data_IF_456293903866
#
_entry.id   IF_456293903866
#
_cell.length_a   1.000
_cell.length_b   1.000
_cell.length_c   1.000
_cell.angle_alpha   90.00
_cell.angle_beta   90.00
_cell.angle_gamma   90.00
#
_symmetry.space_group_name_H-M   'P 1'
#
loop_
_entity.id
_entity.type
_entity.pdbx_description
1 polymer ?
#
# COMPACT_ATOMS: atom_id res chain seq x y z
N UNK A 1 -6.13 -3.99 -14.31
CA UNK A 1 -5.62 -4.93 -13.48
C UNK A 1 -5.97 -4.55 -12.08
N UNK A 2 -6.19 -5.14 -11.48
CA UNK A 2 -6.80 -4.77 -9.75
C UNK A 2 -5.88 -4.81 -8.84
N UNK A 3 -5.67 -3.73 -8.17
CA UNK A 3 -4.89 -3.72 -6.98
C UNK A 3 -5.27 -4.38 -6.00
N UNK A 4 -4.25 -4.92 -4.58
CA UNK A 4 -4.23 -5.11 -3.58
C UNK A 4 -3.22 -4.29 -2.65
N UNK A 5 -3.91 -3.79 -2.09
CA UNK A 5 -3.14 -2.41 -0.90
C UNK A 5 -2.96 -3.95 0.22
N UNK A 6 -1.85 -3.69 0.77
CA UNK A 6 -1.49 -4.49 2.17
C UNK A 6 -1.03 -3.04 2.95
N UNK A 7 -2.11 -3.46 4.27
CA UNK A 7 -1.55 -2.56 4.97
C UNK A 7 -1.70 -3.26 6.79
N UNK A 8 -0.03 -4.04 6.72
CA UNK A 8 0.20 -4.36 8.22
C UNK A 8 0.32 -3.43 9.12
N UNK A 9 -0.71 -3.59 9.83
CA UNK A 9 -0.61 -2.58 11.20
C UNK A 9 -0.46 -3.08 13.04
N UNK A 10 0.08 -2.21 13.91
CA UNK A 10 -0.36 -2.63 15.18
C UNK A 10 -1.93 -1.81 15.88
N UNK A 11 -2.26 -1.19 15.03
CA UNK A 11 -4.00 -0.38 15.41
C UNK A 11 -3.22 0.42 16.52
N UNK A 12 -2.25 1.21 16.33
CA UNK A 12 -1.64 2.58 17.60
C UNK A 12 -1.50 3.19 17.03
N UNK A 13 -1.68 3.74 15.24
CA UNK A 13 -1.13 5.20 14.96
C UNK A 13 -2.95 5.49 13.99
N UNK A 14 -3.99 5.67 14.96
CA UNK A 14 -5.29 5.87 14.47
C UNK A 14 -5.57 7.12 13.74
N UNK A 15 -4.46 8.47 13.51
CA UNK A 15 -4.84 9.34 12.95
C UNK A 15 -4.11 9.12 11.58
N UNK A 16 -3.27 8.11 11.47
CA UNK A 16 -2.57 7.97 10.18
C UNK A 16 -3.58 6.72 9.52
N UNK A 17 -3.46 6.19 10.24
CA UNK A 17 -4.98 5.04 9.39
C UNK A 17 -5.89 5.34 8.54
N UNK A 18 -6.47 6.46 9.75
CA UNK A 18 -7.88 7.47 8.51
C UNK A 18 -7.40 8.61 7.73
N UNK A 19 -6.14 8.95 7.89
CA UNK A 19 -5.99 9.72 6.92
C UNK A 19 -5.35 8.79 5.36
N UNK A 20 -4.50 7.94 5.46
CA UNK A 20 -4.62 6.35 4.64
C UNK A 20 -5.74 6.17 4.32
N UNK A 21 -6.62 5.85 4.50
CA UNK A 21 -8.15 5.58 4.38
C UNK A 21 -8.65 6.80 3.18
N UNK A 22 -8.99 8.15 3.83
CA UNK A 22 -9.28 9.40 2.84
C UNK A 22 -8.84 9.77 1.71
N UNK A 23 -7.60 9.08 1.91
CA UNK A 23 -6.81 9.51 0.42
C UNK A 23 -6.89 7.88 -0.18
N UNK A 24 -7.15 6.60 0.02
CA UNK A 24 -7.29 5.98 -0.49
C UNK A 24 -8.93 5.86 -1.07
N UNK A 25 -10.06 6.41 -0.70
CA UNK A 25 -11.40 7.09 -0.86
C UNK A 25 -11.46 7.81 -2.32
N UNK A 26 -10.50 9.01 -2.11
CA UNK A 26 -10.10 9.68 -3.32
C UNK A 26 -9.40 9.26 -4.44
N UNK A 27 -9.49 8.16 -4.58
CA UNK A 27 -8.26 7.98 -5.39
C UNK A 27 -9.30 7.70 -6.82
N UNK A 28 -8.89 7.84 -7.94
CA UNK A 28 -8.95 8.16 -9.53
C UNK A 28 -9.31 7.04 -10.08
N UNK A 29 -8.54 6.21 -10.09
CA UNK A 29 -8.55 4.46 -10.18
C UNK A 29 -9.12 3.84 -8.68
N UNK A 30 -10.41 2.84 -9.15
CA UNK A 30 -11.66 2.82 -8.60
C UNK A 30 -11.43 0.95 -8.28
N UNK A 31 -10.68 0.12 -9.20
CA UNK A 31 -10.73 -1.41 -9.09
C UNK A 31 -9.55 -1.84 -8.29
N UNK A 32 -9.30 -1.37 -7.10
CA UNK A 32 -8.81 -2.01 -5.69
C UNK A 32 -9.48 -2.41 -4.38
N UNK A 33 -8.77 -3.08 -3.64
CA UNK A 33 -8.76 -3.59 -2.47
C UNK A 33 -8.38 -3.26 -1.91
N UNK A 34 -8.40 -3.22 -0.12
CA UNK A 34 -7.62 -3.10 1.16
C UNK A 34 -7.43 -4.14 2.05
N UNK A 35 -6.35 -4.79 2.42
CA UNK A 35 -6.35 -6.00 3.05
C UNK A 35 -5.12 -5.13 4.30
N UNK A 36 -6.21 -4.84 5.27
CA UNK A 36 -5.71 -4.90 7.14
C UNK A 36 -5.23 -6.20 7.36
N UNK A 37 -3.77 -6.35 7.79
CA UNK A 37 -3.41 -7.27 8.49
C UNK A 37 -3.19 -6.81 10.14
N UNK A 38 -3.94 -6.47 11.13
CA UNK A 38 -3.71 -6.55 12.26
C UNK A 38 -2.93 -7.42 13.27
N UNK A 39 -1.94 -6.89 13.97
CA UNK A 39 -1.38 -7.43 14.82
C UNK A 39 -1.29 -7.31 16.33
N UNK A 40 -2.24 -5.87 16.50
CA UNK A 40 -2.68 -5.68 17.91
C UNK A 40 -4.00 -4.95 17.51
N UNK A 41 -4.91 -4.42 18.29
CA UNK A 41 -5.65 -3.54 18.42
C UNK A 41 -6.33 -3.83 17.88
N UNK A 42 -6.93 -5.19 17.37
CA UNK A 42 -7.95 -5.20 16.15
C UNK A 42 -9.60 -4.17 16.34
N UNK A 43 -9.89 -4.32 17.25
CA UNK A 43 -11.01 -3.81 17.26
C UNK A 43 -10.90 -2.16 17.14
N UNK A 44 -10.18 -1.55 17.35
CA UNK A 44 -9.57 0.24 17.39
C UNK A 44 -9.68 -0.16 15.98
N UNK A 45 -8.97 -1.21 14.72
CA UNK A 45 -8.77 -1.09 13.40
C UNK A 45 -9.99 -1.22 12.54
N UNK A 46 -11.09 -2.20 13.48
CA UNK A 46 -12.32 -2.47 13.02
C UNK A 46 -13.33 -1.54 13.31
N UNK A 47 -13.30 -0.71 14.05
CA UNK A 47 -13.96 0.81 14.36
C UNK A 47 -13.22 1.77 13.58
N UNK A 48 -12.42 1.84 12.92
CA UNK A 48 -12.04 2.87 11.94
C UNK A 48 -12.39 2.07 10.85
N UNK A 49 -12.32 0.81 10.19
CA UNK A 49 -12.67 0.88 8.82
C UNK A 49 -13.92 0.78 8.51
N UNK A 50 -15.20 0.51 9.97
CA UNK A 50 -16.54 -0.13 8.87
C UNK A 50 -17.03 1.65 8.87
N UNK A 51 -16.23 2.43 8.90
CA UNK A 51 -16.47 3.77 8.33
C UNK A 51 -16.59 4.48 7.14
N UNK A 52 -15.59 3.53 6.05
CA UNK A 52 -15.47 3.29 5.00
C UNK A 52 -15.48 2.88 3.79
N UNK A 53 -17.39 2.25 4.37
CA UNK A 53 -18.10 1.71 3.53
C UNK A 53 -17.84 1.57 1.81
N UNK A 54 -17.60 2.41 1.22
CA UNK A 54 -17.64 3.16 0.09
C UNK A 54 -16.29 2.52 -0.55
N UNK A 55 -15.40 1.52 0.39
CA UNK A 55 -13.99 0.77 -0.02
C UNK A 55 -14.31 -0.72 0.37
N UNK A 56 -13.83 -1.46 -0.52
CA UNK A 56 -13.40 -3.08 0.00
C UNK A 56 -12.49 -3.17 0.56
N UNK A 57 -12.55 -3.08 1.86
CA UNK A 57 -11.85 -3.58 2.69
C UNK A 57 -11.98 -4.54 3.56
N UNK A 58 -10.95 -5.98 3.56
CA UNK A 58 -10.65 -6.48 3.98
C UNK A 58 -10.02 -6.29 5.30
N UNK A 59 -10.05 -7.53 6.72
CA UNK A 59 -9.22 -7.26 7.79
C UNK A 59 -9.13 -8.84 8.05
N UNK A 60 -7.65 -9.06 8.33
CA UNK A 60 -6.98 -10.24 9.11
C UNK A 60 -6.22 -10.21 10.29
N UNK A 61 -6.85 -10.98 11.36
CA UNK A 61 -6.07 -10.48 12.47
C UNK A 61 -5.03 -11.65 12.60
N UNK A 62 -3.84 -11.13 13.40
CA UNK A 62 -2.98 -12.21 13.55
C UNK A 62 -2.81 -12.24 15.27
N UNK A 63 -2.23 -13.17 15.95
CA UNK A 63 -1.73 -13.57 16.93
C UNK A 63 -0.06 -12.84 16.90
N UNK A 64 0.65 -13.19 16.00
CA UNK A 64 1.99 -13.13 16.17
C UNK A 64 2.17 -11.87 15.59
N UNK A 65 3.26 -11.26 16.01
CA UNK A 65 4.19 -9.48 15.27
C UNK A 65 4.80 -10.09 14.61
N UNK A 66 5.29 -8.69 13.43
CA UNK A 66 6.16 -9.14 12.76
C UNK A 66 5.96 -8.72 11.28
N UNK A 67 6.97 -7.55 10.24
CA UNK A 67 5.90 -6.81 9.59
C UNK A 67 6.13 -8.17 8.28
N UNK A 68 7.29 -8.25 7.78
CA UNK A 68 7.79 -9.61 6.94
C UNK A 68 6.22 -10.82 6.86
N UNK A 69 5.64 -11.15 7.99
CA UNK A 69 4.65 -11.76 8.56
C UNK A 69 3.21 -11.60 8.11
N UNK A 70 3.07 -10.07 8.42
CA UNK A 70 1.86 -9.85 7.83
C UNK A 70 1.76 -10.04 6.72
N UNK A 71 2.61 -9.05 5.62
CA UNK A 71 3.12 -8.67 4.46
C UNK A 71 2.47 -10.37 4.21
N UNK A 72 3.21 -11.03 4.33
CA UNK A 72 2.56 -12.51 3.49
C UNK A 72 1.43 -13.15 3.59
N UNK A 73 1.23 -13.03 5.04
CA UNK A 73 -0.46 -13.62 5.42
C UNK A 73 -1.55 -12.52 4.46
N UNK A 74 -1.22 -11.09 4.32
CA UNK A 74 -1.76 -10.08 3.10
C UNK A 74 -1.83 -10.75 2.19
N UNK A 75 -0.96 -10.87 1.40
CA UNK A 75 -0.71 -11.77 0.00
C UNK A 75 -1.54 -12.85 -0.13
N UNK A 76 -1.33 -14.07 0.87
CA UNK A 76 -1.92 -15.17 0.67
C UNK A 76 -3.67 -14.74 0.00
N UNK A 77 -4.15 -13.56 0.82
CA UNK A 77 -5.34 -12.88 0.64
C UNK A 77 -5.60 -12.11 -0.87
N UNK A 78 -4.62 -11.76 -0.96
CA UNK A 78 -4.65 -10.39 -2.50
C UNK A 78 -5.47 -11.14 -3.66
N UNK A 79 -5.90 -10.60 -4.41
CA UNK A 79 -7.02 -10.98 -5.07
C UNK A 79 -6.36 -10.10 -6.54
N UNK A 80 -5.90 -8.90 -6.56
CA UNK A 80 -5.25 -8.08 -7.81
C UNK A 80 -3.97 -8.91 -8.16
N UNK A 81 -3.96 -8.20 -9.49
CA UNK A 81 -2.73 -8.65 -10.14
C UNK A 81 -1.63 -7.56 -9.96
N UNK A 82 -1.38 -6.49 -9.16
CA UNK A 82 -0.74 -5.98 -8.37
C UNK A 82 -0.89 -5.99 -7.22
N UNK A 83 0.16 -5.96 -6.81
CA UNK A 83 0.11 -5.63 -4.83
C UNK A 83 0.92 -4.50 -4.44
N UNK A 84 0.16 -3.73 -3.54
CA UNK A 84 0.96 -2.51 -3.09
C UNK A 84 1.16 -2.70 -1.58
N UNK A 85 2.71 -3.34 -1.36
CA UNK A 85 2.80 -2.56 0.05
C UNK A 85 3.04 -1.48 1.07
N UNK A 86 1.84 -1.35 1.29
CA UNK A 86 1.56 0.23 2.29
C UNK A 86 1.90 0.33 3.58
N UNK A 87 2.27 1.01 4.56
CA UNK A 87 3.01 1.37 5.38
C UNK A 87 1.19 2.14 6.06
N UNK A 88 0.76 1.70 7.57
CA UNK A 88 -0.04 2.44 8.04
C UNK A 88 0.05 3.92 8.26
N UNK A 89 1.14 4.44 8.27
CA UNK A 89 1.35 5.64 8.20
C UNK A 89 1.58 6.60 6.75
N UNK A 90 1.18 5.66 5.66
CA UNK A 90 1.73 6.29 4.36
C UNK A 90 0.13 7.12 3.94
N UNK A 91 0.14 8.07 2.94
CA UNK A 91 -1.00 8.81 1.96
C UNK A 91 -0.30 8.62 0.66
N UNK A 92 -1.69 8.60 -0.43
CA UNK A 92 -1.39 8.68 -1.44
C UNK A 92 -1.58 10.21 -2.17
N UNK A 93 -1.62 10.73 -3.10
CA UNK A 93 -1.86 11.37 -4.35
C UNK A 93 -3.12 10.41 -5.03
N UNK A 94 -4.17 11.76 -5.32
CA UNK A 94 -5.31 11.16 -6.23
C UNK A 94 -5.36 10.16 -6.82
N UNK A 95 -4.08 10.45 -7.62
CA UNK A 95 -3.82 9.28 -9.27
C UNK A 95 -2.50 8.54 -8.96
N UNK A 96 -2.15 8.15 -7.49
CA UNK A 96 -1.62 7.03 -7.55
C UNK A 96 -1.56 6.05 -8.40
N UNK A 97 -2.81 5.66 -8.10
CA UNK A 97 -2.64 4.03 -8.61
C UNK A 97 -3.07 4.31 -9.97
N UNK A 98 -3.36 5.13 -10.37
CA UNK A 98 -3.43 5.14 -12.43
C UNK A 98 -1.99 5.41 -12.28
N UNK A 99 -1.26 6.14 -12.00
CA UNK A 99 0.31 5.80 -12.24
C UNK A 99 0.78 4.19 -12.30
N UNK A 100 0.63 3.80 -11.52
CA UNK A 100 0.96 2.40 -10.95
C UNK A 100 0.44 1.42 -12.10
N UNK A 101 -0.90 1.44 -12.62
CA UNK A 101 -1.23 0.85 -13.36
C UNK A 101 -0.71 0.73 -14.70
N UNK A 102 -0.73 2.39 -15.25
CA UNK A 102 0.09 2.58 -16.22
C UNK A 102 1.42 2.53 -16.43
N UNK A 103 2.34 2.49 -15.22
CA UNK A 103 3.66 1.47 -15.37
C UNK A 103 3.81 0.43 -15.93
N UNK A 104 2.76 -0.29 -15.34
CA UNK A 104 3.14 -1.81 -15.45
C UNK A 104 2.55 -1.67 -17.03
N UNK A 105 1.37 -1.34 -17.40
CA UNK A 105 0.86 -2.02 -18.64
C UNK A 105 2.31 -1.16 -19.80
N UNK A 106 2.57 -0.34 -19.50
CA UNK A 106 3.88 0.22 -19.99
C UNK A 106 5.37 -0.76 -20.46
N UNK A 107 5.19 -1.64 -19.34
CA UNK A 107 6.29 -2.08 -19.34
C UNK A 107 5.55 -3.47 -18.68
N UNK A 108 5.60 -4.28 -19.52
CA UNK A 108 4.81 -6.04 -19.38
C UNK A 108 6.06 -6.77 -18.40
N UNK A 109 7.18 -6.41 -18.50
CA UNK A 109 8.51 -7.36 -18.30
C UNK A 109 8.33 -6.52 -16.76
N UNK A 110 8.10 -5.93 -16.06
CA UNK A 110 8.10 -5.23 -15.00
C UNK A 110 7.53 -6.00 -13.95
N UNK A 111 8.53 -6.70 -12.82
CA UNK A 111 7.59 -7.32 -11.71
C UNK A 111 7.58 -6.29 -10.47
N UNK A 112 8.42 -5.35 -10.32
CA UNK A 112 8.09 -4.18 -9.19
C UNK A 112 8.49 -3.18 -10.12
N UNK A 113 7.42 -2.14 -9.17
CA UNK A 113 7.55 -0.83 -9.40
C UNK A 113 8.24 -0.11 -8.07
N UNK A 114 8.89 0.89 -8.02
CA UNK A 114 9.64 1.74 -6.49
C UNK A 114 8.80 2.85 -6.77
N UNK A 115 8.09 3.73 -6.11
CA UNK A 115 7.63 5.25 -5.28
C UNK A 115 8.70 5.38 -5.07
N UNK A 116 8.71 6.74 -5.42
CA UNK A 116 9.05 7.75 -4.31
C UNK A 116 8.27 8.23 -3.23
N UNK A 117 9.31 8.08 -2.06
CA UNK A 117 8.50 8.45 -0.92
C UNK A 117 8.97 9.94 -0.09
N UNK A 118 7.74 11.04 -0.16
CA UNK A 118 8.22 12.43 -0.48
C UNK A 118 6.94 12.77 1.20
N UNK A 119 7.84 13.53 1.74
CA UNK A 119 7.40 14.07 3.38
C UNK A 119 7.08 15.47 2.92
N UNK A 120 5.62 16.00 2.57
CA UNK A 120 5.13 16.97 1.86
C UNK A 120 5.80 17.95 3.14
N UNK A 121 5.27 18.06 4.33
CA UNK A 121 5.65 19.36 5.84
C UNK A 121 7.15 19.49 5.57
N UNK A 122 8.09 18.56 5.43
CA UNK A 122 9.72 18.53 5.29
C UNK A 122 9.80 18.84 4.02
N UNK A 123 9.32 18.88 3.24
CA UNK A 123 9.92 19.03 1.90
C UNK A 123 11.08 17.94 1.30
N UNK A 124 11.27 16.87 1.76
CA UNK A 124 12.16 16.22 1.22
C UNK A 124 11.58 14.94 0.96
N UNK A 125 12.36 14.37 -0.04
CA UNK A 125 12.28 13.45 -0.36
C UNK A 125 13.24 12.15 0.20
N UNK A 126 12.58 11.16 1.04
CA UNK A 126 13.44 10.08 1.64
C UNK A 126 13.69 8.50 0.08
N UNK A 127 15.04 8.56 0.17
CA UNK A 127 16.03 7.86 -1.07
C UNK A 127 15.44 8.55 -2.38
N UNK A 128 16.21 9.25 -3.43
CA UNK A 128 15.90 9.82 -4.57
C UNK A 128 16.72 8.79 -5.51
N UNK A 129 15.15 7.70 -5.67
CA UNK A 129 15.61 7.00 -6.78
C UNK A 129 15.78 8.42 -8.24
N UNK A 130 16.82 7.57 -8.88
CA UNK A 130 16.49 8.60 -10.51
C UNK A 130 15.57 8.36 -11.09
N UNK A 131 15.24 9.64 -12.01
CA UNK A 131 13.97 9.47 -12.74
C UNK A 131 14.32 8.26 -14.32
N UNK A 132 15.61 7.95 -14.01
CA UNK A 132 16.20 7.17 -15.26
C UNK A 132 15.36 5.28 -14.81
N UNK A 133 14.75 5.19 -15.44
CA UNK A 133 14.28 4.24 -15.68
C UNK A 133 14.36 2.37 -15.94
N UNK A 134 15.75 3.04 -16.39
CA UNK A 134 17.08 1.82 -16.67
C UNK A 134 17.76 1.17 -15.27
N UNK A 135 17.86 2.21 -13.91
CA UNK A 135 18.41 2.14 -12.71
C UNK A 135 17.86 0.74 -12.00
N UNK A 136 16.49 0.63 -11.79
CA UNK A 136 15.91 -0.47 -11.37
C UNK A 136 16.27 -1.71 -11.97
N UNK A 137 16.48 -1.88 -12.74
CA UNK A 137 16.39 -3.05 -13.68
C UNK A 137 17.96 -4.02 -13.19
N UNK A 138 18.98 -3.06 -12.94
CA UNK A 138 20.51 -3.47 -12.79
C UNK A 138 20.69 -4.05 -11.37
N UNK A 139 19.81 -3.30 -10.27
CA UNK A 139 19.97 -3.71 -8.78
C UNK A 139 18.93 -5.20 -8.74
N UNK A 140 17.93 -5.42 -8.89
CA UNK A 140 17.44 -6.47 -9.28
C UNK A 140 18.35 -7.82 -9.39
N UNK A 141 19.37 -7.66 -10.09
CA UNK A 141 20.45 -8.37 -10.63
C UNK A 141 21.55 -9.28 -9.77
N UNK A 142 21.36 -8.36 -8.69
CA UNK A 142 22.38 -8.36 -7.61
C UNK A 142 21.86 -8.80 -6.19
N UNK A 143 21.03 -9.32 -5.71
CA UNK A 143 20.05 -10.48 -5.04
C UNK A 143 19.78 -11.34 -5.73
#
# INVERSE_FOLDING_TARGET
MKISVLVPTLGKREKEIRRLLETLEKQSYKDFEIIFVTQDNHEIVKDIICKYSNLDIKQIEMSVKGLSRARNRGLEQASGEIVVLSDDDCWYPTNAFEIIVNAFEKRQSAIIVLSQIFDPEKNISYKNYTSNEEYVRNKLQLM
#
